data_IF_803086712714
#
_entry.id   IF_803086712714
#
_cell.length_a   1.000
_cell.length_b   1.000
_cell.length_c   1.000
_cell.angle_alpha   90.00
_cell.angle_beta   90.00
_cell.angle_gamma   90.00
#
_symmetry.space_group_name_H-M   'P 1'
#
loop_
_entity.id
_entity.type
_entity.pdbx_description
1 polymer ?
#
# COMPACT_ATOMS: atom_id res chain seq x y z
N UNK A 1 -11.34 76.56 6.37
CA UNK A 1 -10.05 76.03 5.51
C UNK A 1 -9.03 75.68 6.63
N UNK A 2 -8.60 74.03 6.57
CA UNK A 2 -7.85 73.73 7.74
C UNK A 2 -8.58 72.33 8.39
N UNK A 3 -8.65 71.38 7.95
CA UNK A 3 -8.84 70.21 8.47
C UNK A 3 -8.54 68.94 7.76
N UNK A 4 -7.38 68.64 8.21
CA UNK A 4 -6.54 67.08 6.99
C UNK A 4 -5.52 66.92 8.02
N UNK A 5 -5.85 65.22 7.89
CA UNK A 5 -4.74 64.21 7.95
C UNK A 5 -4.23 63.93 9.37
N UNK A 6 -4.90 63.51 10.72
CA UNK A 6 -4.63 62.53 11.87
C UNK A 6 -4.82 61.18 11.25
N UNK A 7 -5.19 61.00 10.57
CA UNK A 7 -6.62 59.25 10.61
C UNK A 7 -6.05 58.12 9.71
N UNK A 8 -4.61 58.19 8.71
CA UNK A 8 -4.47 57.96 7.88
C UNK A 8 -3.69 56.66 8.01
N UNK A 9 -2.52 56.82 9.16
CA UNK A 9 -1.55 55.62 10.08
C UNK A 9 -1.81 54.33 10.52
N UNK A 10 -3.12 54.33 11.16
CA UNK A 10 -3.34 53.18 11.61
C UNK A 10 -4.34 51.44 11.00
N UNK A 11 -4.01 51.37 9.78
CA UNK A 11 -4.36 50.55 9.04
C UNK A 11 -3.34 49.58 8.39
N UNK A 12 -2.55 49.49 9.23
CA UNK A 12 -1.22 48.84 8.25
C UNK A 12 -0.93 47.45 9.05
N UNK A 13 -1.62 47.28 9.75
CA UNK A 13 -1.14 46.13 10.71
C UNK A 13 -2.08 45.17 11.02
N UNK A 14 -2.70 44.23 10.57
CA UNK A 14 -3.55 43.21 11.03
C UNK A 14 -4.18 42.56 9.70
N UNK A 15 -3.25 42.54 8.78
CA UNK A 15 -3.57 41.01 7.77
C UNK A 15 -2.09 40.47 7.90
N UNK A 16 -2.61 39.56 9.17
CA UNK A 16 -2.27 38.29 9.04
C UNK A 16 -3.23 37.30 8.70
N UNK A 17 -2.76 37.22 7.39
CA UNK A 17 -3.42 36.12 6.73
C UNK A 17 -3.52 34.93 7.52
N UNK A 18 -4.36 34.15 7.55
CA UNK A 18 -4.93 32.90 7.83
C UNK A 18 -4.36 31.92 7.69
N UNK A 19 -3.36 31.21 7.62
CA UNK A 19 -3.05 30.14 7.19
C UNK A 19 -2.65 29.34 8.25
N UNK A 20 -3.99 28.61 8.47
CA UNK A 20 -4.23 28.10 9.59
C UNK A 20 -3.12 26.60 9.15
N UNK A 21 -2.05 26.93 10.10
CA UNK A 21 -1.14 25.70 10.13
C UNK A 21 -1.36 24.07 9.97
N UNK A 22 -0.52 23.30 8.88
CA UNK A 22 -0.96 22.18 8.79
C UNK A 22 -0.92 21.33 10.18
N UNK A 23 0.17 22.11 10.78
CA UNK A 23 0.61 21.39 12.42
C UNK A 23 -0.56 21.71 13.42
N UNK A 24 -1.49 22.69 13.17
CA UNK A 24 -2.60 23.18 14.21
C UNK A 24 -3.90 21.69 14.05
N UNK A 25 -3.58 21.28 12.87
CA UNK A 25 -5.09 20.21 12.57
C UNK A 25 -5.00 19.57 13.77
N UNK A 26 -5.42 19.60 15.21
CA UNK A 26 -5.79 18.75 16.50
C UNK A 26 -5.94 17.06 15.59
N UNK A 27 -5.06 16.57 16.23
CA UNK A 27 -5.29 14.87 15.76
C UNK A 27 -7.11 14.37 15.85
N UNK A 28 -7.59 15.01 16.44
CA UNK A 28 -9.22 15.02 17.07
C UNK A 28 -10.06 15.06 15.79
N UNK A 29 -9.68 16.31 15.09
CA UNK A 29 -10.21 16.66 13.92
C UNK A 29 -10.47 15.48 12.33
N UNK A 30 -8.69 14.93 12.57
CA UNK A 30 -8.07 13.89 11.88
C UNK A 30 -9.08 12.31 11.75
N UNK A 31 -9.55 12.13 13.30
CA UNK A 31 -10.11 11.43 13.73
C UNK A 31 -11.87 10.99 14.19
N UNK A 32 -12.05 12.29 13.37
CA UNK A 32 -13.81 11.99 13.04
C UNK A 32 -13.50 10.63 11.19
N UNK A 33 -13.76 9.71 12.27
CA UNK A 33 -13.70 8.31 11.80
C UNK A 33 -15.30 8.35 11.18
N UNK A 34 -15.50 8.72 9.92
CA UNK A 34 -16.49 8.30 9.30
C UNK A 34 -17.12 6.67 8.90
N UNK A 35 -17.91 6.42 9.41
CA UNK A 35 -18.14 5.30 8.82
C UNK A 35 -17.52 4.12 7.81
N UNK A 36 -17.65 4.90 6.92
CA UNK A 36 -16.69 4.47 5.47
C UNK A 36 -15.33 4.00 5.70
N UNK A 37 -14.58 5.28 6.53
CA UNK A 37 -13.16 5.76 7.03
C UNK A 37 -13.37 4.15 7.59
N UNK A 38 -14.07 4.15 9.10
CA UNK A 38 -14.15 2.60 9.59
C UNK A 38 -14.53 1.17 8.81
N UNK A 39 -15.08 1.33 7.80
CA UNK A 39 -15.25 -0.11 6.58
C UNK A 39 -13.87 -0.04 5.70
N UNK A 40 -13.17 0.59 5.51
CA UNK A 40 -12.03 0.75 4.64
C UNK A 40 -10.51 0.34 5.60
N UNK A 41 -10.61 0.39 6.51
CA UNK A 41 -9.65 -0.03 7.64
C UNK A 41 -10.21 -1.15 8.12
N UNK A 42 -11.46 -1.85 8.54
CA UNK A 42 -11.70 -3.20 8.65
C UNK A 42 -10.97 -3.91 7.31
N UNK A 43 -11.84 -3.30 6.09
CA UNK A 43 -11.17 -4.33 4.57
C UNK A 43 -9.67 -4.31 4.51
N UNK A 44 -8.81 -3.18 5.05
CA UNK A 44 -7.66 -3.08 4.92
C UNK A 44 -7.18 -4.28 6.29
N UNK A 45 -7.37 -4.42 6.98
CA UNK A 45 -7.39 -4.89 8.11
C UNK A 45 -7.46 -7.17 7.77
N UNK A 46 -8.43 -7.05 7.12
CA UNK A 46 -9.28 -8.19 7.09
C UNK A 46 -8.14 -8.79 5.59
N UNK A 47 -7.44 -7.88 4.83
CA UNK A 47 -6.66 -8.13 4.02
C UNK A 47 -5.16 -8.34 4.09
N UNK A 48 -4.77 -7.56 5.41
CA UNK A 48 -3.47 -7.99 5.72
C UNK A 48 -3.39 -9.15 6.19
N UNK A 49 -4.33 -9.13 7.29
CA UNK A 49 -4.54 -11.02 7.71
C UNK A 49 -4.71 -11.92 7.07
N UNK A 50 -5.56 -12.02 5.87
CA UNK A 50 -6.00 -12.95 5.49
C UNK A 50 -4.60 -13.28 4.55
N UNK A 51 -3.93 -12.41 3.57
CA UNK A 51 -2.96 -12.86 2.45
C UNK A 51 -1.25 -13.10 3.97
N UNK A 52 -0.93 -12.56 4.87
CA UNK A 52 0.33 -12.82 5.50
C UNK A 52 -0.41 -14.09 6.51
N UNK A 53 -1.13 -14.58 6.85
CA UNK A 53 -1.66 -15.78 7.76
C UNK A 53 -1.23 -16.51 7.42
N UNK A 54 -0.14 -17.55 7.93
CA UNK A 54 0.15 -18.68 7.88
C UNK A 54 1.47 -18.78 6.27
N UNK A 55 1.58 -17.69 5.86
CA UNK A 55 1.93 -17.63 4.61
C UNK A 55 3.16 -18.22 4.07
N UNK A 56 3.72 -19.15 4.92
CA UNK A 56 4.73 -19.78 5.14
C UNK A 56 4.82 -21.42 4.95
N UNK A 57 3.15 -21.98 5.23
CA UNK A 57 3.03 -23.27 5.60
C UNK A 57 3.15 -24.41 4.54
N UNK A 58 2.60 -23.85 3.03
CA UNK A 58 2.85 -24.52 2.12
C UNK A 58 3.96 -24.91 1.76
N UNK A 59 4.41 -25.94 1.05
CA UNK A 59 5.30 -26.35 0.15
C UNK A 59 5.78 -24.96 -1.10
N UNK A 60 6.84 -25.08 -1.44
CA UNK A 60 7.19 -24.03 -2.70
C UNK A 60 6.98 -25.24 -3.79
N UNK A 61 6.14 -24.76 -4.75
CA UNK A 61 5.72 -25.11 -6.09
C UNK A 61 7.50 -25.25 -6.92
N UNK A 62 7.08 -25.61 -8.26
CA UNK A 62 8.25 -25.58 -9.12
C UNK A 62 8.86 -23.96 -9.62
N UNK A 63 7.46 -23.25 -9.77
CA UNK A 63 7.51 -22.47 -10.52
C UNK A 63 7.73 -21.12 -9.28
N UNK A 64 7.28 -21.43 -8.30
CA UNK A 64 7.58 -20.57 -6.83
C UNK A 64 9.33 -20.57 -5.90
N UNK A 65 9.74 -22.20 -6.45
CA UNK A 65 11.33 -22.32 -6.26
C UNK A 65 12.11 -21.60 -7.25
N UNK A 66 11.94 -21.37 -8.55
CA UNK A 66 12.98 -20.67 -9.08
C UNK A 66 13.00 -19.23 -8.80
N UNK A 67 11.74 -18.19 -8.46
CA UNK A 67 11.18 -16.83 -7.83
C UNK A 67 12.53 -17.12 -6.72
N UNK A 68 12.16 -18.38 -6.05
CA UNK A 68 13.08 -18.22 -4.34
C UNK A 68 14.64 -18.38 -4.67
N UNK A 69 15.41 -19.19 -5.81
CA UNK A 69 16.66 -19.72 -5.36
C UNK A 69 17.60 -18.53 -6.01
N UNK A 70 16.83 -17.58 -7.36
CA UNK A 70 17.35 -16.33 -8.03
C UNK A 70 17.12 -15.42 -7.38
N UNK A 71 16.58 -15.39 -6.44
CA UNK A 71 16.21 -13.95 -5.73
C UNK A 71 17.63 -14.00 -4.71
N UNK A 72 17.55 -15.45 -3.82
CA UNK A 72 18.37 -15.73 -3.21
C UNK A 72 19.76 -15.36 -3.12
N UNK A 73 20.05 -16.01 -4.51
CA UNK A 73 21.22 -15.45 -5.25
C UNK A 73 21.79 -14.63 -5.69
N UNK A 74 20.63 -13.38 -5.84
CA UNK A 74 21.11 -12.03 -6.13
C UNK A 74 20.96 -11.54 -5.16
N UNK A 75 20.52 -11.28 -3.50
CA UNK A 75 20.58 -11.27 -2.29
C UNK A 75 22.09 -11.45 -1.59
N UNK A 76 22.43 -12.94 -2.35
CA UNK A 76 23.57 -13.51 -1.60
C UNK A 76 25.40 -13.05 -2.32
N UNK A 77 24.68 -12.69 -3.58
CA UNK A 77 26.27 -12.68 -4.69
C UNK A 77 26.02 -11.15 -5.35
N UNK A 78 24.88 -10.79 -5.13
CA UNK A 78 24.79 -9.61 -6.30
C UNK A 78 24.70 -9.65 -7.06
N UNK A 79 24.26 -10.73 -7.72
CA UNK A 79 24.08 -11.68 -9.49
C UNK A 79 23.45 -11.56 -9.93
N UNK A 80 23.11 -11.22 -10.72
CA UNK A 80 21.60 -11.08 -11.37
C UNK A 80 22.02 -11.46 -12.94
N UNK A 81 21.88 -12.34 -13.67
CA UNK A 81 21.88 -12.94 -15.20
C UNK A 81 21.00 -13.47 -15.64
N UNK A 82 19.73 -12.76 -16.19
CA UNK A 82 18.93 -13.26 -16.87
C UNK A 82 18.76 -14.21 -17.52
N UNK A 83 18.27 -15.65 -16.66
CA UNK A 83 17.89 -16.55 -18.01
C UNK A 83 16.85 -16.73 -18.59
N UNK A 84 16.43 -17.33 -20.11
CA UNK A 84 15.14 -17.43 -20.88
C UNK A 84 14.24 -18.39 -19.67
N UNK A 85 14.71 -19.16 -18.81
CA UNK A 85 13.81 -19.89 -17.43
C UNK A 85 12.99 -18.60 -16.57
N UNK A 86 13.64 -17.43 -16.63
CA UNK A 86 12.81 -16.27 -15.59
C UNK A 86 12.43 -16.01 -16.53
N UNK A 87 10.82 -14.94 -15.67
CA UNK A 87 10.21 -14.11 -16.06
C UNK A 87 11.16 -12.85 -15.96
N UNK A 88 10.07 -11.27 -15.97
CA UNK A 88 10.67 -10.07 -15.82
C UNK A 88 11.60 -9.98 -14.78
N UNK A 89 12.57 -9.10 -14.38
CA UNK A 89 13.54 -8.77 -13.50
C UNK A 89 12.65 -8.23 -12.40
N UNK A 90 11.39 -7.96 -11.83
CA UNK A 90 10.97 -7.13 -11.26
C UNK A 90 11.01 -7.98 -9.74
N UNK A 91 9.90 -9.02 -10.13
CA UNK A 91 10.06 -9.63 -8.76
C UNK A 91 11.34 -10.65 -8.19
N UNK A 92 12.31 -10.39 -8.64
CA UNK A 92 13.53 -11.22 -8.42
C UNK A 92 14.13 -10.08 -7.51
N UNK A 93 14.04 -9.02 -7.67
CA UNK A 93 14.70 -7.97 -6.94
C UNK A 93 14.00 -7.42 -5.96
N UNK A 94 12.75 -7.20 -5.86
CA UNK A 94 11.47 -6.78 -4.95
C UNK A 94 12.04 -8.18 -3.94
N UNK A 95 11.83 -9.66 -4.16
CA UNK A 95 11.79 -10.64 -3.64
C UNK A 95 13.22 -10.40 -2.92
N UNK A 96 14.30 -10.38 -3.76
CA UNK A 96 15.56 -9.95 -2.96
C UNK A 96 16.23 -8.94 -2.03
N UNK A 97 15.28 -8.25 -1.72
CA UNK A 97 15.32 -6.53 -1.14
C UNK A 97 14.13 -7.19 0.29
N UNK A 98 13.32 -7.71 0.01
CA UNK A 98 12.77 -8.61 1.04
C UNK A 98 13.63 -9.92 1.93
N UNK A 99 14.04 -10.01 1.75
CA UNK A 99 15.53 -11.16 2.51
C UNK A 99 16.61 -10.51 2.64
N UNK A 100 16.73 -9.61 2.00
CA UNK A 100 18.23 -8.21 2.82
C UNK A 100 16.84 -7.89 4.25
N UNK A 101 15.93 -7.52 3.80
CA UNK A 101 15.18 -7.02 5.16
C UNK A 101 14.67 -7.51 5.99
N UNK A 102 13.93 -8.72 5.59
CA UNK A 102 13.26 -9.94 6.86
C UNK A 102 13.68 -11.04 6.77
N UNK A 103 15.06 -11.05 5.78
CA UNK A 103 15.13 -12.77 6.13
C UNK A 103 14.99 -13.66 5.16
N UNK A 104 15.51 -14.95 4.50
CA UNK A 104 15.32 -16.15 4.20
C UNK A 104 14.51 -16.91 4.28
N UNK A 105 13.01 -17.05 4.17
CA UNK A 105 12.35 -18.10 4.39
C UNK A 105 10.95 -18.34 3.75
N UNK A 106 10.31 -19.28 3.61
CA UNK A 106 9.48 -19.80 2.62
C UNK A 106 8.02 -18.30 2.78
N UNK A 107 7.89 -17.62 4.04
CA UNK A 107 7.09 -16.63 4.82
C UNK A 107 7.52 -15.61 3.59
N UNK A 108 8.55 -15.04 3.48
CA UNK A 108 9.49 -13.86 3.02
C UNK A 108 9.48 -13.98 1.49
N UNK A 109 9.48 -15.64 0.75
CA UNK A 109 9.98 -15.59 -0.17
C UNK A 109 8.51 -15.09 -0.92
N UNK A 110 7.43 -15.27 -0.31
CA UNK A 110 5.72 -14.70 -0.54
C UNK A 110 5.26 -12.99 -0.24
N UNK A 111 5.98 -12.77 0.28
CA UNK A 111 5.79 -11.38 0.69
C UNK A 111 5.45 -10.21 -0.02
N UNK A 112 6.20 -10.57 -1.38
CA UNK A 112 6.09 -9.49 -2.49
C UNK A 112 4.79 -9.62 -2.62
N UNK A 113 3.79 -11.07 -3.47
CA UNK A 113 2.57 -11.02 -3.97
C UNK A 113 1.86 -10.81 -2.66
N UNK A 114 2.05 -11.18 -1.18
CA UNK A 114 0.93 -10.90 -0.42
C UNK A 114 0.70 -9.59 -0.24
N UNK A 115 2.27 -8.53 -0.23
CA UNK A 115 1.77 -6.80 0.04
C UNK A 115 0.58 -6.72 -1.52
N UNK A 116 1.31 -6.66 -2.71
CA UNK A 116 0.80 -6.56 -4.21
C UNK A 116 -0.58 -6.81 -3.95
N UNK A 117 -1.73 -8.47 -3.30
CA UNK A 117 -2.70 -8.71 -3.07
C UNK A 117 -3.48 -7.65 -2.08
N UNK A 118 -2.62 -7.00 -1.33
CA UNK A 118 -3.28 -5.84 -0.35
C UNK A 118 -3.62 -4.40 -1.08
N UNK A 119 -3.05 -4.48 -1.60
CA UNK A 119 -3.07 -3.14 -2.81
C UNK A 119 -4.34 -3.28 -4.03
N UNK A 120 -4.10 -4.76 -4.41
CA UNK A 120 -5.15 -5.07 -5.09
C UNK A 120 -6.46 -4.77 -4.65
N UNK A 121 -6.94 -5.13 -3.30
CA UNK A 121 -8.03 -5.30 -2.73
C UNK A 121 -8.39 -3.55 -1.91
N UNK A 122 -7.20 -2.86 -1.71
CA UNK A 122 -7.22 -1.59 -1.94
C UNK A 122 -7.38 -0.53 -2.61
N UNK A 123 -7.02 -0.83 -3.91
CA UNK A 123 -7.14 -0.26 -5.50
C UNK A 123 -8.90 0.04 -5.40
N UNK A 124 -10.07 -0.81 -4.80
CA UNK A 124 -10.88 -0.80 -5.15
C UNK A 124 -11.56 0.67 -4.60
N UNK A 125 -10.75 1.16 -3.58
CA UNK A 125 -10.90 2.14 -3.16
C UNK A 125 -10.55 3.85 -4.22
N UNK A 126 -9.02 3.93 -4.64
CA UNK A 126 -9.46 4.27 -6.52
C UNK A 126 -10.30 4.47 -7.08
N UNK A 127 -10.57 3.32 -7.14
CA UNK A 127 -12.21 3.03 -8.46
C UNK A 127 -13.19 3.97 -7.79
N UNK A 128 -13.58 4.65 -6.32
CA UNK A 128 -14.50 5.27 -5.80
C UNK A 128 -15.02 6.32 -6.69
N UNK A 129 -14.54 7.07 -7.60
CA UNK A 129 -14.74 8.06 -8.52
C UNK A 129 -15.74 7.64 -9.69
N UNK A 130 -15.63 6.39 -9.71
CA UNK A 130 -16.42 5.85 -10.99
C UNK A 130 -17.64 4.54 -10.63
N UNK A 131 -17.62 3.94 -9.59
CA UNK A 131 -18.28 2.92 -8.79
C UNK A 131 -19.10 3.43 -8.15
N UNK A 132 -18.85 4.58 -7.69
CA UNK A 132 -19.82 5.37 -6.16
C UNK A 132 -19.06 4.66 -4.80
N UNK A 133 -20.16 5.28 -4.04
CA UNK A 133 -19.17 4.94 -2.70
C UNK A 133 -19.55 3.68 -2.49
N UNK A 134 -20.95 2.98 -2.93
CA UNK A 134 -21.40 1.80 -2.28
C UNK A 134 -20.39 0.45 -3.59
N UNK A 135 -20.62 1.25 -4.37
CA UNK A 135 -19.81 0.13 -5.28
C UNK A 135 -18.43 0.09 -5.21
N UNK A 136 -17.70 1.08 -4.50
CA UNK A 136 -16.17 0.74 -4.41
C UNK A 136 -15.98 -0.23 -3.20
N UNK A 137 -16.68 0.13 -1.88
CA UNK A 137 -16.91 -0.76 -0.51
C UNK A 137 -17.53 -2.08 -0.96
N UNK A 138 -18.64 -2.47 -1.87
CA UNK A 138 -18.89 -3.64 -2.47
C UNK A 138 -17.81 -4.62 -3.21
N UNK A 139 -16.76 -3.48 -4.56
CA UNK A 139 -15.59 -4.01 -4.80
C UNK A 139 -14.75 -4.71 -4.07
N UNK A 140 -14.39 -3.76 -3.48
CA UNK A 140 -13.30 -4.12 -2.32
C UNK A 140 -13.84 -5.49 -0.86
N UNK A 141 -14.89 -5.52 -0.77
CA UNK A 141 -15.19 -6.74 0.07
C UNK A 141 -15.16 -8.40 -1.04
N UNK A 142 -15.61 -7.84 -2.52
CA UNK A 142 -15.91 -9.39 -3.48
C UNK A 142 -14.12 -9.55 -3.90
N UNK A 143 -13.25 -8.32 -3.52
CA UNK A 143 -11.77 -8.49 -4.03
C UNK A 143 -11.23 -9.48 -2.67
N UNK A 144 -11.29 -8.92 -1.45
CA UNK A 144 -11.24 -9.26 -0.11
C UNK A 144 -11.59 -10.95 -0.14
N UNK A 145 -12.75 -11.27 -0.30
CA UNK A 145 -13.23 -12.29 0.00
C UNK A 145 -13.08 -13.51 -1.66
N UNK A 146 -12.35 -13.06 -2.35
CA UNK A 146 -12.49 -14.11 -3.84
C UNK A 146 -11.10 -14.93 -3.70
N UNK A 147 -11.76 -16.60 -4.04
CA UNK A 147 -10.46 -17.33 -3.72
C UNK A 147 -9.56 -17.00 -4.60
N UNK A 148 -9.48 -16.52 -5.88
CA UNK A 148 -8.78 -16.72 -6.81
C UNK A 148 -7.40 -15.57 -6.25
N UNK A 149 -8.38 -14.01 -6.61
CA UNK A 149 -7.35 -13.27 -6.02
C UNK A 149 -6.53 -13.33 -4.54
N UNK A 150 -7.23 -13.94 -4.05
CA UNK A 150 -6.50 -14.75 -2.18
C UNK A 150 -5.41 -15.65 -2.91
N UNK A 151 -5.72 -16.46 -3.58
CA UNK A 151 -4.69 -18.01 -3.82
C UNK A 151 -3.41 -17.33 -4.89
N UNK A 152 -4.08 -16.34 -5.43
CA UNK A 152 -2.62 -15.84 -6.23
C UNK A 152 -1.80 -14.70 -5.75
N UNK A 153 -2.70 -13.85 -4.67
CA UNK A 153 -1.59 -13.25 -4.04
C UNK A 153 -0.59 -13.43 -2.83
N UNK A 154 -0.89 -15.46 -2.35
CA UNK A 154 -0.28 -15.72 -1.60
C UNK A 154 0.79 -16.81 -2.41
N UNK A 155 1.03 -16.29 -3.92
CA UNK A 155 1.76 -17.45 -4.91
C UNK A 155 2.43 -16.79 -5.38
N UNK A 156 4.06 -16.53 -4.95
CA UNK A 156 5.14 -16.72 -6.02
C UNK A 156 5.15 -16.81 -7.72
N UNK A 157 4.63 -16.07 -8.19
CA UNK A 157 4.73 -16.35 -9.74
C UNK A 157 4.49 -15.50 -10.85
N UNK A 158 5.18 -15.07 -12.21
CA UNK A 158 4.56 -14.58 -13.13
C UNK A 158 3.27 -15.18 -13.67
N UNK A 159 2.57 -14.44 -13.61
CA UNK A 159 0.97 -14.65 -14.18
C UNK A 159 0.79 -13.69 -14.87
#
# INVERSE_FOLDING_TARGET
MLQENVSSSQQAATSEDGRASLLDRSVAAVLRIDWETAAWIGILILAVISRFYDLGARAMSHDESLHAVYSYDLYRQGDYQHNPMMHGPLLFHINAFIYLLLGVSDATTRFGPALAGVGVVMAAWLFRRWLGRTGALMAGVLLLVSPSVLFHSRYIRND
#
